data_IF_103179586041
#
_entry.id   IF_103179586041
#
_cell.length_a   1.000
_cell.length_b   1.000
_cell.length_c   1.000
_cell.angle_alpha   90.00
_cell.angle_beta   90.00
_cell.angle_gamma   90.00
#
_symmetry.space_group_name_H-M   'P 1'
#
loop_
_entity.id
_entity.type
_entity.pdbx_description
1 polymer ?
#
# COMPACT_ATOMS: atom_id res chain seq x y z
N UNK A 1 -8.62 3.46 0.70
CA UNK A 1 -10.42 3.28 0.98
C UNK A 1 -10.48 2.70 0.22
N UNK A 2 -10.00 1.20 -0.20
CA UNK A 2 -10.94 0.12 -1.55
C UNK A 2 -11.70 -0.15 -0.66
N UNK A 3 -12.47 0.04 0.10
CA UNK A 3 -13.68 -0.32 1.19
C UNK A 3 -15.02 0.39 0.92
N UNK A 4 -14.88 1.47 0.54
CA UNK A 4 -16.62 1.95 0.46
C UNK A 4 -17.44 1.20 -0.39
N UNK A 5 -18.42 0.64 0.55
CA UNK A 5 -20.20 0.24 0.46
C UNK A 5 -20.78 1.43 -0.59
N UNK A 6 -21.58 0.17 -1.56
CA UNK A 6 -22.40 1.08 -2.08
C UNK A 6 -23.35 0.05 -2.41
N UNK A 7 -25.03 0.27 -2.82
CA UNK A 7 -26.07 -0.29 -2.85
C UNK A 7 -26.95 -0.21 -3.71
N UNK A 8 -27.14 -0.35 -5.27
CA UNK A 8 -28.30 0.20 -5.63
C UNK A 8 -29.35 -0.26 -5.96
N UNK A 9 -30.31 1.03 -5.87
CA UNK A 9 -31.75 1.02 -6.30
C UNK A 9 -32.88 0.15 -6.73
N UNK A 10 -31.67 0.25 -8.42
CA UNK A 10 -32.48 -0.80 -9.23
C UNK A 10 -31.48 -1.80 -9.87
N UNK A 11 -31.84 -3.44 -10.19
CA UNK A 11 -31.06 -4.25 -10.56
C UNK A 11 -30.59 -3.33 -12.51
N UNK A 12 -28.81 -3.34 -12.59
CA UNK A 12 -28.59 -3.28 -13.49
C UNK A 12 -27.72 -3.73 -14.29
N UNK A 13 -27.40 -3.92 -15.17
CA UNK A 13 -26.20 -5.02 -16.01
C UNK A 13 -25.21 -3.57 -16.88
N UNK A 14 -23.74 -3.93 -16.00
CA UNK A 14 -23.50 -2.86 -16.89
C UNK A 14 -21.84 -3.76 -18.21
N UNK A 15 -22.44 -2.70 -18.99
CA UNK A 15 -22.03 -2.79 -20.29
C UNK A 15 -20.43 -2.07 -20.84
N UNK A 16 -19.87 -3.00 -21.55
CA UNK A 16 -20.05 -4.47 -22.05
C UNK A 16 -19.58 -4.91 -20.75
N UNK A 17 -18.86 -5.19 -20.06
CA UNK A 17 -18.29 -5.90 -18.66
C UNK A 17 -19.49 -7.08 -18.42
N UNK A 18 -20.48 -7.07 -18.90
CA UNK A 18 -21.82 -7.89 -18.61
C UNK A 18 -21.88 -8.30 -17.59
N UNK A 19 -21.66 -7.46 -16.72
CA UNK A 19 -21.86 -7.12 -14.61
C UNK A 19 -22.97 -6.94 -14.51
N UNK A 20 -23.70 -7.52 -14.09
CA UNK A 20 -25.44 -7.26 -12.95
C UNK A 20 -24.71 -7.45 -11.84
N UNK A 21 -25.65 -5.90 -11.37
CA UNK A 21 -25.69 -5.59 -9.66
C UNK A 21 -27.14 -5.72 -10.00
N UNK A 22 -27.65 -6.63 -8.34
CA UNK A 22 -28.46 -6.37 -8.10
C UNK A 22 -29.61 -5.45 -6.83
N UNK A 23 -30.82 -4.59 -7.01
CA UNK A 23 -31.08 -3.78 -6.34
C UNK A 23 -31.22 -4.74 -4.46
N UNK A 24 -31.02 -3.80 -3.80
CA UNK A 24 -30.26 -4.01 -2.25
C UNK A 24 -29.40 -4.54 -1.98
N UNK A 25 -28.80 -5.15 -3.00
CA UNK A 25 -27.21 -5.73 -2.53
C UNK A 25 -26.21 -4.63 -2.42
N UNK A 26 -25.69 -4.90 -1.08
CA UNK A 26 -24.08 -4.13 -1.35
C UNK A 26 -23.07 -4.77 -1.57
N UNK A 27 -22.65 -3.90 -2.50
CA UNK A 27 -21.20 -3.84 -2.88
C UNK A 27 -20.17 -3.43 -2.23
N UNK A 28 -19.12 -4.17 -2.31
CA UNK A 28 -17.56 -3.24 -1.42
C UNK A 28 -16.69 -2.92 -2.35
N UNK A 29 -15.99 -2.25 -2.73
CA UNK A 29 -14.88 -2.10 -3.74
C UNK A 29 -14.51 -2.27 -5.01
N UNK A 30 -16.36 -2.77 -5.17
CA UNK A 30 -16.39 -2.36 -7.28
C UNK A 30 -16.86 -1.55 -7.54
N UNK A 31 -16.01 -0.41 -7.71
CA UNK A 31 -16.28 0.97 -8.25
C UNK A 31 -16.41 0.93 -10.04
N UNK A 32 -17.59 0.66 -10.80
CA UNK A 32 -18.06 0.85 -12.08
C UNK A 32 -17.77 2.65 -12.43
N UNK A 33 -16.31 3.27 -12.41
CA UNK A 33 -16.70 4.62 -12.85
C UNK A 33 -16.57 4.66 -14.68
N UNK A 34 -16.94 6.24 -15.23
CA UNK A 34 -16.75 6.48 -15.99
C UNK A 34 -16.57 8.01 -16.34
N UNK A 35 -16.27 9.14 -17.19
CA UNK A 35 -15.43 9.67 -17.03
C UNK A 35 -16.29 10.90 -16.81
N UNK A 36 -18.03 10.39 -16.36
CA UNK A 36 -18.67 11.54 -15.28
C UNK A 36 -18.81 11.39 -14.26
N UNK A 37 -17.95 10.32 -13.57
CA UNK A 37 -18.27 10.07 -12.12
C UNK A 37 -16.76 10.38 -11.72
N UNK A 38 -16.20 12.29 -11.14
CA UNK A 38 -14.89 11.89 -10.99
C UNK A 38 -15.25 12.01 -9.55
N UNK A 39 -15.64 11.78 -8.25
CA UNK A 39 -15.82 11.76 -7.10
C UNK A 39 -17.25 10.79 -6.65
N UNK A 40 -17.19 10.84 -5.32
CA UNK A 40 -17.66 9.61 -4.31
C UNK A 40 -19.28 9.84 -4.38
N UNK A 41 -19.66 11.02 -4.24
CA UNK A 41 -20.90 11.61 -4.53
C UNK A 41 -21.31 11.48 -6.00
N UNK A 42 -20.89 11.69 -7.19
CA UNK A 42 -21.71 11.70 -8.20
C UNK A 42 -21.38 10.09 -8.69
N UNK A 43 -20.47 9.34 -8.21
CA UNK A 43 -20.70 7.93 -8.60
C UNK A 43 -21.35 6.90 -7.86
N UNK A 44 -21.74 7.53 -6.50
CA UNK A 44 -22.94 7.12 -5.25
C UNK A 44 -24.51 7.68 -6.41
N UNK A 45 -24.16 8.78 -6.77
CA UNK A 45 -25.90 9.71 -7.08
C UNK A 45 -25.84 8.97 -8.50
N UNK A 46 -24.44 8.50 -9.46
CA UNK A 46 -25.10 7.72 -10.28
C UNK A 46 -25.64 6.31 -9.90
N UNK A 47 -24.91 5.74 -9.31
CA UNK A 47 -25.56 4.37 -9.20
C UNK A 47 -26.98 4.12 -8.57
N UNK A 48 -27.28 5.23 -7.62
CA UNK A 48 -28.65 4.99 -6.95
C UNK A 48 -29.42 5.37 -7.95
N UNK A 49 -29.34 6.55 -8.93
CA UNK A 49 -30.59 6.75 -9.75
C UNK A 49 -30.28 6.38 -10.74
N UNK A 50 -29.78 4.95 -11.26
CA UNK A 50 -29.67 3.92 -12.12
C UNK A 50 -31.43 3.36 -12.32
N UNK A 51 -31.86 3.88 -13.44
CA UNK A 51 -33.50 3.28 -13.66
C UNK A 51 -33.68 1.42 -13.23
N UNK A 52 -32.48 1.07 -14.24
CA UNK A 52 -32.46 -0.18 -14.06
C UNK A 52 -32.04 -0.76 -15.49
N UNK A 53 -32.07 -2.03 -16.03
CA UNK A 53 -31.90 -2.73 -17.35
C UNK A 53 -30.02 -2.35 -17.54
N UNK A 54 -29.72 -2.24 -19.11
CA UNK A 54 -28.22 -2.20 -19.47
C UNK A 54 -28.12 -0.54 -19.11
N UNK A 55 -27.24 -0.22 -18.58
CA UNK A 55 -26.20 0.72 -18.08
C UNK A 55 -24.46 0.56 -18.87
N UNK A 56 -24.04 2.02 -18.94
CA UNK A 56 -22.37 2.05 -19.02
C UNK A 56 -21.81 2.70 -17.81
N UNK A 57 -21.11 1.74 -17.32
CA UNK A 57 -19.76 2.87 -16.55
C UNK A 57 -18.79 1.30 -16.73
N UNK A 58 -17.78 1.99 -17.19
CA UNK A 58 -16.61 1.57 -17.72
C UNK A 58 -15.17 2.91 -17.52
N UNK A 59 -14.02 1.89 -18.15
CA UNK A 59 -13.20 2.73 -18.90
C UNK A 59 -12.49 3.44 -18.14
N UNK A 60 -12.49 3.90 -16.77
CA UNK A 60 -11.98 5.25 -15.95
C UNK A 60 -10.84 4.54 -15.00
N UNK A 61 -9.58 4.10 -15.51
CA UNK A 61 -8.70 3.54 -14.06
C UNK A 61 -8.39 4.87 -13.03
N UNK A 62 -8.05 5.95 -13.63
CA UNK A 62 -8.06 7.38 -12.98
C UNK A 62 -9.72 7.89 -12.08
N UNK A 63 -10.77 7.25 -12.71
CA UNK A 63 -11.99 7.22 -11.75
C UNK A 63 -11.88 6.95 -10.50
N UNK A 64 -11.38 5.16 -11.07
CA UNK A 64 -11.23 4.27 -9.81
C UNK A 64 -10.75 5.04 -8.60
N UNK A 65 -9.47 5.67 -9.15
CA UNK A 65 -8.53 6.05 -8.19
C UNK A 65 -9.42 7.10 -7.38
N UNK A 66 -9.75 8.23 -7.61
CA UNK A 66 -9.92 9.21 -7.27
C UNK A 66 -11.27 9.52 -6.01
N UNK A 67 -12.35 8.44 -6.58
CA UNK A 67 -13.22 8.14 -5.82
C UNK A 67 -13.23 6.79 -5.01
N UNK A 68 -11.73 6.09 -5.03
CA UNK A 68 -11.48 5.27 -3.82
C UNK A 68 -10.90 5.99 -3.18
N UNK A 69 -10.21 6.94 -2.95
CA UNK A 69 -9.00 7.55 -2.55
C UNK A 69 -10.55 8.52 -2.10
N UNK A 70 -11.50 9.32 -2.25
CA UNK A 70 -12.58 9.90 -1.87
C UNK A 70 -11.56 11.59 -2.15
N UNK A 71 -11.03 11.59 -2.68
CA UNK A 71 -9.97 12.86 -3.28
C UNK A 71 -11.27 14.19 -3.44
N UNK A 72 -10.74 15.72 -2.74
CA UNK A 72 -11.99 16.60 -2.58
C UNK A 72 -12.43 16.99 -4.03
N UNK A 73 -11.76 16.70 -5.09
CA UNK A 73 -11.80 17.25 -7.07
C UNK A 73 -10.95 16.34 -7.76
N UNK A 74 -11.37 15.92 -8.62
CA UNK A 74 -11.11 15.08 -10.01
C UNK A 74 -8.94 15.89 -9.73
N UNK A 75 -8.21 14.74 -9.54
CA UNK A 75 -6.70 14.57 -10.32
C UNK A 75 -6.46 13.32 -11.38
N UNK A 76 -6.33 13.88 -12.48
CA UNK A 76 -5.82 13.33 -13.70
C UNK A 76 -4.65 12.89 -13.20
N UNK A 77 -4.10 11.28 -13.72
CA UNK A 77 -2.39 10.56 -13.87
C UNK A 77 -1.79 12.11 -13.80
N UNK A 78 -1.50 12.79 -14.87
CA UNK A 78 -0.56 13.59 -14.78
C UNK A 78 -0.67 14.80 -13.39
N UNK A 79 -1.73 15.53 -13.04
CA UNK A 79 -1.78 15.88 -11.76
C UNK A 79 -1.66 15.21 -10.71
N UNK A 80 -1.71 13.72 -10.63
CA UNK A 80 -1.09 12.89 -9.63
C UNK A 80 0.19 12.72 -9.43
N UNK A 81 0.98 12.68 -10.43
CA UNK A 81 2.50 13.04 -11.16
C UNK A 81 2.96 13.96 -10.57
N UNK A 82 2.37 15.01 -11.08
CA UNK A 82 3.06 16.54 -10.67
C UNK A 82 3.00 17.12 -8.93
N UNK A 83 2.08 16.78 -8.16
CA UNK A 83 2.03 16.79 -7.04
C UNK A 83 2.25 15.54 -5.78
N UNK A 84 2.87 14.72 -6.49
CA UNK A 84 3.23 13.81 -4.94
C UNK A 84 4.16 14.63 -4.37
N UNK A 85 4.11 14.05 -2.90
CA UNK A 85 4.58 14.56 -1.99
C UNK A 85 3.88 16.03 -1.10
N UNK A 86 2.93 16.15 -2.11
CA UNK A 86 1.73 16.92 -1.63
C UNK A 86 1.03 16.66 -0.46
N UNK A 87 -0.06 17.80 -0.56
CA UNK A 87 -1.56 17.58 0.44
C UNK A 87 -2.31 15.84 0.38
N UNK A 88 -1.82 15.49 -0.71
CA UNK A 88 -3.26 14.56 -0.97
C UNK A 88 -2.32 13.00 -1.14
N UNK A 89 -1.02 13.04 -1.93
CA UNK A 89 -0.45 11.47 -2.19
C UNK A 89 1.49 11.89 -2.36
N UNK A 90 1.67 10.90 -1.95
CA UNK A 90 3.25 10.78 -2.02
C UNK A 90 3.90 9.42 -2.84
N UNK A 91 5.01 9.26 -3.41
CA UNK A 91 5.57 8.30 -3.81
C UNK A 91 5.87 7.21 -2.17
N UNK A 92 5.77 5.81 -2.46
CA UNK A 92 6.24 4.96 -1.60
C UNK A 92 7.98 4.53 -2.37
N UNK A 93 8.06 3.92 -3.41
CA UNK A 93 9.59 4.40 -3.81
C UNK A 93 9.23 4.78 -5.42
N UNK A 94 10.35 4.33 -6.20
CA UNK A 94 10.66 4.60 -7.82
C UNK A 94 9.44 3.15 -8.49
N UNK A 95 9.50 3.57 -9.76
CA UNK A 95 9.04 2.58 -10.82
C UNK A 95 9.84 1.41 -10.32
N UNK A 96 9.35 -0.04 -10.12
CA UNK A 96 9.50 -1.21 -9.73
C UNK A 96 9.73 -1.55 -8.56
N UNK A 97 9.81 -0.66 -7.93
CA UNK A 97 10.24 -0.91 -6.10
C UNK A 97 9.12 -1.14 -5.61
N UNK A 98 7.93 -1.49 -6.26
CA UNK A 98 6.85 -2.55 -5.47
C UNK A 98 7.10 -3.49 -4.76
N UNK A 99 8.10 -4.30 -4.69
CA UNK A 99 8.15 -5.83 -3.93
C UNK A 99 9.39 -5.61 -2.73
N UNK A 100 9.81 -4.12 -2.56
CA UNK A 100 10.32 -3.39 -1.55
C UNK A 100 9.88 -2.39 -0.51
N UNK A 101 8.60 -1.92 -1.23
CA UNK A 101 7.95 -1.13 -0.31
C UNK A 101 6.78 -1.62 0.51
N UNK A 102 6.66 -1.21 1.66
CA UNK A 102 5.61 -1.27 2.52
C UNK A 102 4.25 -1.48 1.82
N UNK A 103 3.76 -1.83 1.58
CA UNK A 103 2.48 -1.56 0.57
C UNK A 103 1.18 -1.87 1.78
N UNK A 104 0.04 -0.98 1.53
CA UNK A 104 -1.35 -1.10 2.42
C UNK A 104 -2.28 -1.49 1.61
N UNK A 105 -3.17 -2.03 1.46
CA UNK A 105 -4.37 -2.18 1.16
C UNK A 105 -5.14 -0.37 0.17
N UNK A 106 -5.14 -0.23 -0.88
CA UNK A 106 -5.63 0.89 -1.10
C UNK A 106 -4.49 1.86 -1.92
N UNK A 107 -3.38 1.50 -1.32
CA UNK A 107 -2.29 1.83 -2.26
C UNK A 107 -2.14 1.88 -3.95
N UNK A 108 -1.69 2.64 -4.86
CA UNK A 108 -2.28 2.80 -5.99
C UNK A 108 -0.56 2.32 -6.65
N UNK A 109 -0.73 1.47 -8.02
CA UNK A 109 0.13 1.43 -8.94
C UNK A 109 0.20 2.15 -10.13
N UNK A 110 0.98 2.93 -10.39
CA UNK A 110 0.71 4.08 -11.98
C UNK A 110 2.04 3.82 -12.67
N UNK A 111 1.73 3.98 -13.88
CA UNK A 111 2.59 4.22 -14.90
C UNK A 111 1.53 4.92 -16.11
N UNK A 112 2.48 6.12 -17.30
CA UNK A 112 1.80 6.44 -18.08
C UNK A 112 0.44 6.15 -18.63
N UNK A 113 -0.80 7.06 -18.27
CA UNK A 113 -1.95 6.33 -19.58
C UNK A 113 -2.42 5.24 -17.97
N UNK A 114 -2.10 4.70 -17.30
CA UNK A 114 -3.23 3.26 -16.38
C UNK A 114 -2.68 3.47 -15.27
N UNK A 115 -3.69 3.06 -13.89
CA UNK A 115 -3.42 3.58 -12.47
C UNK A 115 -4.50 2.54 -11.92
N UNK A 116 -3.92 1.57 -10.95
CA UNK A 116 -4.88 0.52 -10.41
C UNK A 116 -4.47 0.30 -8.73
N UNK A 117 -5.23 -0.15 -8.03
CA UNK A 117 -4.80 0.22 -6.40
C UNK A 117 -4.50 -1.02 -6.42
N UNK A 118 -3.83 -1.70 -5.33
CA UNK A 118 -3.07 -2.61 -4.35
C UNK A 118 -4.62 -3.45 -3.49
N UNK A 119 -4.44 -4.22 -3.79
CA UNK A 119 -5.53 -5.08 -2.48
C UNK A 119 -4.69 -5.53 -1.58
N UNK A 120 -4.07 -6.43 -2.11
CA UNK A 120 -3.47 -7.30 -1.12
C UNK A 120 -1.94 -8.34 -1.62
N UNK A 121 -0.99 -8.81 -0.34
CA UNK A 121 -0.32 -9.75 -1.34
C UNK A 121 -0.88 -11.34 -1.37
N UNK A 122 -0.38 -12.07 -2.29
CA UNK A 122 -0.71 -13.76 -2.05
C UNK A 122 -0.22 -14.12 -1.85
N UNK A 123 -0.29 -15.59 -1.44
CA UNK A 123 0.94 -16.53 -0.69
C UNK A 123 1.53 -17.21 -2.00
N UNK A 124 1.32 -17.14 -3.11
CA UNK A 124 2.31 -17.74 -4.17
C UNK A 124 3.35 -16.27 -4.85
N UNK A 125 3.63 -15.10 -3.70
CA UNK A 125 4.65 -14.46 -3.80
C UNK A 125 4.09 -13.39 -5.06
N UNK A 126 2.46 -13.31 -5.78
CA UNK A 126 1.93 -12.18 -6.33
C UNK A 126 1.52 -11.81 -5.84
N UNK A 127 0.85 -10.07 -6.21
CA UNK A 127 -0.31 -9.01 -5.77
C UNK A 127 -1.54 -9.52 -6.50
N UNK A 128 -2.85 -9.04 -5.98
CA UNK A 128 -3.87 -8.40 -5.71
C UNK A 128 -4.45 -7.02 -5.82
N UNK A 129 -4.85 -6.81 -7.26
CA UNK A 129 -4.99 -5.40 -7.31
C UNK A 129 -6.32 -5.28 -7.90
N UNK A 130 -7.05 -4.01 -7.74
CA UNK A 130 -8.35 -3.72 -8.35
C UNK A 130 -7.67 -2.96 -9.51
N UNK A 131 -8.40 -3.24 -10.34
CA UNK A 131 -8.86 -1.94 -11.96
C UNK A 131 -9.22 -1.95 -12.46
N UNK A 132 -9.48 -0.74 -13.41
CA UNK A 132 -10.57 -0.63 -14.54
C UNK A 132 -9.96 -0.53 -15.55
N UNK A 133 -10.50 -1.41 -16.77
CA UNK A 133 -9.86 -1.40 -18.09
C UNK A 133 -11.02 -1.75 -18.94
N UNK A 134 -11.68 -0.50 -19.79
CA UNK A 134 -12.70 -1.09 -20.69
C UNK A 134 -12.52 -2.81 -21.21
N UNK A 135 -13.33 -3.43 -20.98
CA UNK A 135 -14.71 -3.27 -20.72
C UNK A 135 -14.93 -3.64 -18.84
N UNK A 136 -13.88 -4.15 -18.36
CA UNK A 136 -13.98 -4.85 -17.03
C UNK A 136 -13.16 -4.16 -15.62
N UNK A 137 -14.16 -3.69 -14.99
CA UNK A 137 -13.78 -3.64 -13.58
C UNK A 137 -13.10 -5.32 -12.88
N UNK A 138 -12.06 -5.07 -12.78
CA UNK A 138 -11.45 -6.48 -11.98
C UNK A 138 -10.50 -6.74 -10.51
N UNK A 139 -10.50 -8.03 -10.21
CA UNK A 139 -9.27 -8.10 -9.42
C UNK A 139 -8.52 -8.88 -10.50
N UNK A 140 -7.03 -8.21 -10.41
CA UNK A 140 -6.48 -8.88 -11.49
C UNK A 140 -5.19 -9.72 -10.29
N UNK A 141 -4.55 -10.56 -10.38
CA UNK A 141 -2.78 -10.97 -9.51
C UNK A 141 -1.57 -10.39 -10.88
N UNK A 142 -1.00 -9.71 -10.33
CA UNK A 142 0.11 -9.19 -11.06
C UNK A 142 1.29 -9.90 -10.17
N UNK A 143 2.11 -10.77 -10.90
CA UNK A 143 3.58 -11.20 -10.84
C UNK A 143 4.88 -9.66 -10.17
N UNK A 144 6.03 -9.12 -9.93
CA UNK A 144 6.17 -8.19 -9.65
C UNK A 144 7.20 -7.83 -10.98
N UNK A 145 7.63 -8.57 -11.75
CA UNK A 145 7.93 -8.85 -13.02
C UNK A 145 7.42 -7.45 -13.91
N UNK A 146 6.09 -8.22 -14.00
CA UNK A 146 4.78 -7.40 -14.81
C UNK A 146 4.77 -6.20 -14.14
N UNK A 147 5.06 -5.79 -12.76
CA UNK A 147 4.91 -4.20 -12.30
C UNK A 147 6.46 -3.51 -12.69
N UNK A 148 7.53 -3.98 -12.57
CA UNK A 148 8.57 -3.49 -12.74
C UNK A 148 8.66 -1.47 -13.17
N UNK A 149 7.52 -1.45 -14.07
CA UNK A 149 7.92 -0.19 -14.96
C UNK A 149 6.41 0.93 -14.08
N UNK A 150 6.08 0.04 -12.76
CA UNK A 150 4.84 0.91 -12.35
C UNK A 150 5.43 1.59 -11.21
N UNK A 151 5.24 2.71 -10.74
CA UNK A 151 5.82 3.34 -9.21
C UNK A 151 4.73 3.28 -8.05
N UNK A 152 4.76 2.48 -7.06
CA UNK A 152 3.83 3.04 -6.05
C UNK A 152 3.46 3.98 -5.44
N UNK A 153 2.42 4.52 -5.13
CA UNK A 153 2.05 5.79 -4.53
C UNK A 153 0.80 5.81 -3.48
N UNK A 154 1.00 6.11 -2.59
CA UNK A 154 -0.07 6.44 -1.33
C UNK A 154 -0.77 7.58 -1.01
N UNK A 155 -2.00 7.71 -0.94
CA UNK A 155 -2.55 8.77 -0.51
C UNK A 155 -2.03 8.74 0.87
N UNK A 156 -2.47 10.42 1.42
CA UNK A 156 -2.68 10.42 2.86
C UNK A 156 -3.13 10.02 3.23
N UNK A 157 -2.98 9.13 4.45
CA UNK A 157 -3.97 8.17 4.41
C UNK A 157 -4.64 9.07 6.15
N UNK A 158 -5.98 8.68 6.46
CA UNK A 158 -6.92 9.34 7.60
C UNK A 158 -6.74 8.21 8.81
N UNK A 159 -6.36 7.22 8.43
CA UNK A 159 -6.53 6.57 9.40
C UNK A 159 -4.86 5.24 9.19
N UNK A 160 -4.37 4.87 10.41
CA UNK A 160 -3.49 3.59 10.07
C UNK A 160 -2.23 4.39 9.53
N UNK A 161 -2.29 6.15 9.59
CA UNK A 161 -0.78 6.11 9.25
C UNK A 161 0.23 6.19 10.62
N UNK A 162 1.67 6.48 9.92
CA UNK A 162 2.60 6.43 10.71
C UNK A 162 2.62 7.95 11.68
N UNK A 163 2.83 8.01 12.78
CA UNK A 163 3.23 8.90 13.90
C UNK A 163 4.37 8.72 14.63
N UNK A 164 4.58 9.85 15.48
CA UNK A 164 5.93 9.78 16.33
C UNK A 164 5.11 9.02 17.30
N UNK A 165 6.51 8.18 17.68
CA UNK A 165 6.17 7.09 19.08
C UNK A 165 5.78 5.80 18.29
N UNK A 166 5.36 5.55 17.28
CA UNK A 166 5.31 4.41 16.73
C UNK A 166 6.65 3.38 16.67
N UNK A 167 6.16 2.14 16.83
CA UNK A 167 7.48 1.42 16.44
C UNK A 167 7.14 0.86 14.79
N UNK A 168 8.37 0.98 13.93
CA UNK A 168 8.47 0.22 12.36
C UNK A 168 9.15 -0.56 12.45
N UNK A 169 9.32 -1.08 11.33
CA UNK A 169 10.90 -1.90 10.80
C UNK A 169 10.68 -1.82 9.40
N UNK A 170 12.32 -1.97 8.62
CA UNK A 170 12.15 -1.53 7.54
C UNK A 170 11.87 -2.48 6.07
N UNK A 171 10.81 -2.67 5.75
CA UNK A 171 10.67 -3.64 4.10
C UNK A 171 11.77 -3.83 3.68
N UNK A 172 12.63 -3.21 3.46
CA UNK A 172 14.13 -3.59 2.53
C UNK A 172 15.35 -2.75 3.30
N UNK A 173 16.70 -2.96 2.43
CA UNK A 173 17.49 -2.39 3.31
C UNK A 173 17.49 -0.91 3.16
N UNK A 174 18.13 0.10 3.19
CA UNK A 174 17.33 1.23 3.53
C UNK A 174 18.79 2.30 3.77
N UNK A 175 19.22 3.11 2.66
CA UNK A 175 20.06 4.14 3.77
C UNK A 175 19.29 5.15 4.76
N UNK A 176 20.34 5.09 5.83
CA UNK A 176 19.27 6.39 7.11
C UNK A 176 20.26 7.63 6.85
N UNK A 177 19.31 8.80 6.71
CA UNK A 177 19.80 10.02 6.29
C UNK A 177 20.14 10.89 7.12
N UNK A 178 21.00 12.04 7.23
CA UNK A 178 21.39 12.88 8.13
C UNK A 178 20.10 13.87 8.08
N UNK A 179 19.74 13.97 6.94
CA UNK A 179 18.36 15.30 6.22
C UNK A 179 17.56 14.03 5.45
N UNK A 180 16.00 14.39 5.24
CA UNK A 180 14.85 14.27 4.26
C UNK A 180 15.23 14.66 3.52
N UNK A 181 16.24 14.35 2.17
CA UNK A 181 16.58 14.30 1.09
C UNK A 181 17.57 13.07 0.38
N UNK A 182 17.37 12.71 -0.73
CA UNK A 182 18.53 11.80 -1.45
C UNK A 182 19.89 12.19 -1.36
N UNK A 183 19.89 13.66 -1.73
CA UNK A 183 21.16 14.02 -1.62
C UNK A 183 22.13 14.45 0.27
N UNK A 184 21.15 14.06 0.69
CA UNK A 184 22.01 13.80 2.13
C UNK A 184 22.69 12.89 2.76
N UNK A 185 23.94 13.02 3.32
CA UNK A 185 24.91 11.73 3.20
C UNK A 185 24.24 10.67 4.37
N UNK A 186 24.37 9.60 3.93
CA UNK A 186 24.04 8.33 4.47
C UNK A 186 25.05 8.15 6.34
N UNK A 187 24.17 8.34 7.45
CA UNK A 187 24.32 7.72 8.72
C UNK A 187 24.59 6.89 8.51
N UNK A 188 24.49 5.48 8.36
CA UNK A 188 24.51 3.81 8.55
C UNK A 188 23.38 3.74 7.03
N UNK A 189 23.50 1.84 6.54
CA UNK A 189 22.37 1.42 6.22
C UNK A 189 21.73 0.28 6.96
N UNK A 190 20.53 0.88 6.98
CA UNK A 190 19.32 -0.38 8.09
C UNK A 190 19.11 -0.99 7.23
N UNK A 191 19.68 -2.82 7.24
CA UNK A 191 19.21 -4.09 6.88
C UNK A 191 17.44 -4.08 7.08
N UNK A 192 17.16 -4.96 5.64
CA UNK A 192 15.35 -5.33 5.82
C UNK A 192 15.19 -5.62 7.35
N UNK A 193 14.05 -5.96 7.78
CA UNK A 193 13.72 -6.03 9.38
C UNK A 193 14.35 -4.85 10.78
N UNK A 194 14.83 -4.29 10.22
CA UNK A 194 15.19 -3.06 11.15
C UNK A 194 13.98 -2.81 11.93
N UNK A 195 14.25 -2.38 12.82
CA UNK A 195 13.63 -2.00 13.76
C UNK A 195 13.78 -0.92 14.64
N UNK A 196 13.06 0.04 14.63
CA UNK A 196 13.14 1.74 15.50
C UNK A 196 11.76 1.84 16.02
N UNK A 197 12.17 3.01 16.55
CA UNK A 197 11.01 3.84 17.02
C UNK A 197 10.77 5.34 15.89
N UNK A 198 9.78 6.05 16.07
CA UNK A 198 9.69 7.34 14.89
C UNK A 198 9.88 8.27 15.95
N UNK A 199 10.75 9.16 15.47
CA UNK A 199 10.98 10.33 17.13
C UNK A 199 10.61 11.17 16.13
N UNK A 200 10.38 12.01 15.10
CA UNK A 200 10.22 13.30 14.01
C UNK A 200 9.76 12.59 12.75
N UNK A 201 9.04 14.06 12.20
CA UNK A 201 8.10 13.66 10.95
C UNK A 201 6.66 13.43 11.04
N UNK A 202 5.87 13.63 10.32
CA UNK A 202 5.97 13.60 8.70
C UNK A 202 6.87 14.56 8.11
N UNK A 203 8.15 14.57 7.21
CA UNK A 203 8.41 15.94 6.54
C UNK A 203 8.11 15.29 5.14
N UNK A 204 7.41 15.88 4.11
CA UNK A 204 7.28 15.89 3.13
C UNK A 204 8.41 16.66 2.21
N UNK A 205 8.99 15.67 1.22
CA UNK A 205 10.31 16.41 -0.03
C UNK A 205 10.73 15.14 -1.34
N UNK A 206 11.20 15.69 -2.09
CA UNK A 206 11.45 15.19 -3.03
C UNK A 206 10.44 14.15 -3.38
N UNK A 207 8.98 14.28 -3.39
CA UNK A 207 7.82 13.66 -3.87
C UNK A 207 7.73 12.72 -2.99
N UNK A 208 8.68 12.38 -2.04
CA UNK A 208 8.32 11.71 -0.49
C UNK A 208 7.76 11.93 1.16
N UNK A 209 7.40 11.27 1.52
CA UNK A 209 7.06 11.56 3.15
C UNK A 209 8.13 10.71 3.88
N UNK A 210 8.97 11.20 4.50
CA UNK A 210 10.19 10.96 5.05
C UNK A 210 9.51 11.17 6.81
N UNK A 211 10.49 10.05 7.44
CA UNK A 211 10.16 9.88 8.52
C UNK A 211 11.78 9.75 9.45
N UNK A 212 12.28 10.19 10.63
CA UNK A 212 13.05 10.63 10.97
C UNK A 212 12.95 8.92 12.42
N UNK A 213 13.78 8.02 12.52
CA UNK A 213 13.42 6.93 12.91
C UNK A 213 15.20 6.95 13.79
N UNK A 214 14.67 6.57 15.27
CA UNK A 214 15.55 5.92 15.90
C UNK A 214 15.95 4.55 16.45
N UNK A 215 16.75 3.67 15.41
CA UNK A 215 16.46 2.44 15.26
C UNK A 215 17.20 1.42 16.53
N UNK A 216 16.77 0.41 16.87
CA UNK A 216 17.21 -0.01 18.36
C UNK A 216 18.54 -0.37 18.57
N UNK A 217 19.19 -0.85 17.34
CA UNK A 217 20.55 -1.50 17.27
C UNK A 217 21.79 -0.46 16.94
N UNK A 218 21.25 0.91 16.82
CA UNK A 218 22.05 1.95 16.83
C UNK A 218 21.98 3.53 17.33
N UNK A 219 23.27 4.01 17.45
CA UNK A 219 22.70 5.14 18.52
C UNK A 219 22.74 6.37 17.53
N UNK A 220 22.55 6.36 16.29
CA UNK A 220 22.02 7.42 15.38
C UNK A 220 20.74 7.44 15.36
N UNK A 221 19.74 8.51 15.22
CA UNK A 221 18.28 8.62 14.35
C UNK A 221 18.74 9.33 13.31
N UNK A 222 17.73 8.65 12.03
CA UNK A 222 18.21 9.87 11.05
C UNK A 222 16.53 9.16 9.92
N UNK A 223 16.64 9.95 9.00
CA UNK A 223 15.68 9.89 7.84
C UNK A 223 15.71 9.13 6.88
N UNK A 224 14.28 8.15 6.92
CA UNK A 224 13.84 7.47 5.89
C UNK A 224 12.82 7.21 5.39
N UNK A 225 12.42 6.62 4.18
CA UNK A 225 10.70 7.26 3.20
C UNK A 225 10.22 6.17 3.94
N UNK A 226 8.55 6.59 4.00
CA UNK A 226 7.69 5.92 4.53
C UNK A 226 7.80 4.69 3.61
N UNK A 227 7.58 4.59 2.51
CA UNK A 227 7.07 3.83 1.33
C UNK A 227 8.00 2.19 2.16
N UNK A 228 9.43 2.65 2.66
CA UNK A 228 10.06 1.43 2.96
C UNK A 228 9.98 0.91 4.68
N UNK A 229 9.24 1.53 5.18
CA UNK A 229 8.90 1.29 6.54
C UNK A 229 7.62 1.01 7.02
N UNK A 230 7.37 -0.54 7.46
CA UNK A 230 6.23 -0.81 8.04
C UNK A 230 5.94 -0.49 9.49
N UNK A 231 4.87 -0.47 10.03
CA UNK A 231 3.82 -0.03 11.35
C UNK A 231 4.15 -1.50 12.07
N UNK A 232 4.93 -1.81 13.11
CA UNK A 232 4.71 -2.60 13.59
C UNK A 232 3.59 -2.21 14.45
N UNK A 233 2.36 -3.43 14.67
CA UNK A 233 1.57 -3.55 15.54
C UNK A 233 1.84 -3.79 16.68
N UNK A 234 1.11 -3.10 17.76
CA UNK A 234 1.30 -3.52 19.43
C UNK A 234 1.50 -5.01 19.83
N UNK A 235 0.80 -5.86 18.89
CA UNK A 235 0.72 -7.38 19.09
C UNK A 235 1.88 -7.91 18.95
N UNK A 236 3.18 -7.14 18.09
CA UNK A 236 4.16 -7.60 17.85
C UNK A 236 5.51 -7.18 18.87
N UNK A 237 5.26 -6.55 19.91
CA UNK A 237 6.21 -6.36 21.11
C UNK A 237 7.09 -7.05 20.92
N UNK A 238 8.39 -6.82 20.64
CA UNK A 238 9.82 -7.64 21.27
C UNK A 238 9.37 -8.13 22.44
N UNK A 239 9.66 -9.66 22.69
CA UNK A 239 10.54 -10.70 23.24
C UNK A 239 11.01 -9.67 24.53
N UNK A 240 10.37 -8.58 25.37
CA UNK A 240 11.03 -8.26 26.32
C UNK A 240 11.67 -9.43 27.70
N UNK A 241 13.26 -9.62 27.13
CA UNK A 241 13.76 -10.64 28.16
C UNK A 241 13.86 -10.02 29.38
N UNK A 242 12.90 -9.65 29.62
CA UNK A 242 12.87 -9.89 31.46
C UNK A 242 12.18 -10.83 32.34
N UNK A 243 11.46 -11.81 31.72
CA UNK A 243 11.14 -12.63 32.60
C UNK A 243 11.96 -13.96 32.49
N UNK A 244 13.27 -13.69 32.44
CA UNK A 244 14.11 -15.20 33.37
C UNK A 244 13.60 -16.11 34.23
N UNK A 245 12.43 -16.96 33.72
CA UNK A 245 11.87 -18.12 34.38
C UNK A 245 11.88 -19.25 33.62
N UNK A 246 13.89 -19.74 33.10
CA UNK A 246 14.32 -20.46 32.55
C UNK A 246 13.04 -22.00 32.65
N UNK A 247 12.44 -22.43 31.65
CA UNK A 247 12.10 -23.54 31.73
C UNK A 247 12.57 -24.17 31.31
N UNK A 248 12.85 -25.19 32.81
CA UNK A 248 13.90 -26.31 32.74
C UNK A 248 13.35 -27.42 32.25
N UNK A 249 13.01 -27.82 31.25
CA UNK A 249 12.54 -28.84 30.14
C UNK A 249 13.17 -28.83 29.38
N UNK A 250 14.15 -30.05 29.83
CA UNK A 250 14.83 -30.93 28.68
C UNK A 250 14.13 -30.96 27.46
N UNK A 251 14.71 -30.85 26.12
CA UNK A 251 13.67 -30.74 25.03
C UNK A 251 14.42 -31.71 24.39
N UNK A 252 13.93 -32.83 24.28
CA UNK A 252 13.86 -33.90 23.21
C UNK A 252 13.70 -33.72 22.11
N UNK A 253 15.35 -33.58 21.41
CA UNK A 253 15.80 -33.58 20.37
C UNK A 253 15.48 -34.91 19.51
N UNK A 254 14.35 -35.00 18.62
CA UNK A 254 14.13 -36.35 18.16
C UNK A 254 15.31 -36.22 16.66
N UNK A 255 16.01 -37.18 17.20
CA UNK A 255 17.61 -37.34 16.63
C UNK A 255 17.63 -38.09 14.97
N UNK A 256 16.49 -37.03 13.79
CA UNK A 256 16.46 -37.76 13.09
C UNK A 256 16.83 -36.62 11.53
N UNK A 257 17.03 -35.26 11.73
CA UNK A 257 17.33 -33.93 11.05
C UNK A 257 19.29 -33.80 11.42
N UNK A 258 19.41 -34.63 10.21
CA UNK A 258 21.15 -34.11 9.60
C UNK A 258 21.05 -33.14 8.98
N UNK A 259 21.03 -31.68 9.64
CA UNK A 259 21.85 -31.03 8.76
C UNK A 259 23.11 -30.81 8.35
N UNK A 260 23.11 -30.93 7.05
CA UNK A 260 24.95 -30.99 6.59
C UNK A 260 25.49 -29.67 7.12
N UNK A 261 26.31 -30.10 7.60
CA UNK A 261 27.70 -29.04 7.67
C UNK A 261 27.39 -27.92 7.60
N UNK A 262 27.86 -26.73 8.58
CA UNK A 262 28.68 -26.03 8.68
C UNK A 262 30.25 -26.37 8.59
N UNK A 263 31.37 -25.79 7.88
CA UNK A 263 32.38 -26.51 7.92
C UNK A 263 33.01 -25.43 8.53
N UNK A 264 33.55 -25.45 9.65
CA UNK A 264 34.62 -25.16 10.67
C UNK A 264 35.80 -26.11 10.19
N UNK A 265 37.26 -25.29 9.79
CA UNK A 265 37.89 -26.49 10.24
C UNK A 265 39.41 -25.10 10.13
N UNK A 266 40.13 -25.10 11.76
CA UNK A 266 41.25 -25.02 12.57
C UNK A 266 41.47 -23.34 12.49
#
# INVERSE_FOLDING_TARGET
MTDSSWTPLNTFTNYPGARTYYAGQTYKGELYSNTNHQNWLEFQSAVSNTPGGTTYYGDYCTGLVNISWRLPKFYSIPSIISNLGGSYFYALGEAGDGPFVSLKQGDAFYISGHIFLFNRYKADGTIETMEQLAPTARRRTWSWNALRTFRPIRRNLIAGAIVTNDRVETSYTVPVRTAATFTASSLWTAPITAQGTVVEGPLNNEQYRWWKVKFDRSAVSGWVTEGYLAKLNAKNAPCNGSDATRPSGTVAINSGATYANSSGAM
#
